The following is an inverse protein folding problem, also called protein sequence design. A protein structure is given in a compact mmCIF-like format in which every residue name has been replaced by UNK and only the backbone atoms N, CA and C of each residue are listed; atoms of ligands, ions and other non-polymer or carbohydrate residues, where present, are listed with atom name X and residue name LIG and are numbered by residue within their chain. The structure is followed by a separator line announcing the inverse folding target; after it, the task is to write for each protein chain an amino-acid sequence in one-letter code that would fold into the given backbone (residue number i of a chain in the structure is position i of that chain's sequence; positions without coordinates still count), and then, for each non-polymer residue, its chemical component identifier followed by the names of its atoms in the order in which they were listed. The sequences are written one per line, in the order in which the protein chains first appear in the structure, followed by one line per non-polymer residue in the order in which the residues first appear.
data_IF_573604389315
#
_entry.id   IF_573604389315
#
_cell.length_a   1.000
_cell.length_b   1.000
_cell.length_c   1.000
_cell.angle_alpha   90.00
_cell.angle_beta   90.00
_cell.angle_gamma   90.00
#
_symmetry.space_group_name_H-M   'P 1'
#
loop_
_entity.id
_entity.type
_entity.pdbx_description
1 polymer ?
#
# COMPACT_ATOMS: atom_id res chain seq x y z
N UNK A 1 29.55 2.75 -12.89
CA UNK A 1 28.90 1.98 -13.85
C UNK A 1 28.36 0.49 -13.63
N UNK A 2 28.98 -0.49 -13.50
CA UNK A 2 28.86 -2.23 -13.14
C UNK A 2 28.39 -2.01 -11.69
N UNK A 3 29.00 -1.19 -10.82
CA UNK A 3 28.98 -1.48 -9.39
C UNK A 3 28.46 -0.80 -8.85
N UNK A 4 27.92 0.37 -9.22
CA UNK A 4 26.33 0.64 -9.12
C UNK A 4 24.48 0.32 -9.12
N UNK A 5 25.04 -0.88 -10.24
CA UNK A 5 23.70 -1.80 -10.55
C UNK A 5 23.92 -3.20 -9.67
N UNK A 6 25.13 -3.12 -9.48
CA UNK A 6 25.38 -4.17 -8.19
C UNK A 6 24.59 -4.15 -6.90
N UNK A 7 25.10 -2.80 -6.28
CA UNK A 7 24.75 -1.99 -5.02
C UNK A 7 23.01 -1.95 -5.19
N UNK A 8 22.31 -2.05 -6.84
CA UNK A 8 21.15 -1.26 -6.62
C UNK A 8 20.27 -3.06 -6.52
N UNK A 9 21.15 -4.17 -6.98
CA UNK A 9 20.74 -5.60 -7.09
C UNK A 9 21.36 -6.36 -5.68
N UNK A 10 21.72 -5.98 -4.43
CA UNK A 10 21.92 -6.30 -3.72
C UNK A 10 21.24 -5.65 -2.71
N UNK A 11 20.61 -3.49 -2.63
CA UNK A 11 19.60 -3.75 -1.78
C UNK A 11 18.39 -4.31 -1.70
N UNK A 12 17.63 -5.22 -2.98
CA UNK A 12 16.68 -5.90 -3.22
C UNK A 12 16.47 -6.80 -2.24
N UNK A 13 17.87 -7.40 -1.65
CA UNK A 13 18.23 -8.51 -0.84
C UNK A 13 17.74 -8.74 0.70
N UNK A 14 18.58 -7.45 1.22
CA UNK A 14 18.07 -7.50 2.62
C UNK A 14 16.96 -6.96 3.04
N UNK A 15 15.16 -7.53 3.23
CA UNK A 15 14.49 -7.12 3.63
C UNK A 15 14.21 -6.96 4.74
N UNK A 16 15.06 -7.83 5.31
CA UNK A 16 15.18 -7.27 7.17
C UNK A 16 15.44 -5.53 7.62
N UNK A 17 15.93 -4.69 6.58
CA UNK A 17 16.71 -3.67 6.62
C UNK A 17 15.39 -2.67 6.55
N UNK A 18 14.12 -3.46 6.15
CA UNK A 18 12.87 -2.34 6.07
C UNK A 18 12.12 -1.61 6.94
N UNK A 19 12.33 -1.36 8.34
CA UNK A 19 12.34 -0.69 9.03
C UNK A 19 13.10 0.64 9.05
N UNK A 20 14.33 0.48 8.68
CA UNK A 20 15.37 1.21 7.91
C UNK A 20 15.14 1.94 7.13
N UNK A 21 14.47 1.44 5.94
CA UNK A 21 14.42 1.72 4.87
C UNK A 21 13.79 3.02 4.76
N UNK A 22 12.75 3.85 5.56
CA UNK A 22 12.07 4.90 5.48
C UNK A 22 12.96 5.86 5.28
N UNK A 23 13.67 6.10 5.66
CA UNK A 23 14.61 7.38 5.64
C UNK A 23 15.63 7.11 4.11
N UNK A 24 15.97 5.65 3.50
CA UNK A 24 16.30 5.63 1.99
C UNK A 24 15.56 5.49 1.19
N UNK A 25 14.33 5.34 1.13
CA UNK A 25 13.10 5.42 0.39
C UNK A 25 12.97 7.48 0.42
N UNK A 26 13.32 7.70 1.12
CA UNK A 26 12.79 9.15 1.12
C UNK A 26 14.15 9.53 0.29
N UNK A 27 15.40 9.59 1.15
CA UNK A 27 16.48 10.04 0.16
C UNK A 27 16.64 9.48 -1.63
N UNK A 28 16.20 8.20 -1.81
CA UNK A 28 15.99 8.03 -3.15
C UNK A 28 15.05 8.92 -4.00
N UNK A 29 13.74 8.77 -3.58
CA UNK A 29 12.92 10.07 -3.80
C UNK A 29 13.27 11.07 -4.05
N UNK A 30 13.79 12.18 -3.28
CA UNK A 30 14.16 13.27 -3.40
C UNK A 30 15.67 12.99 -4.31
N UNK A 31 16.34 12.19 -4.71
CA UNK A 31 17.70 12.52 -5.49
C UNK A 31 16.70 11.98 -6.92
N UNK A 32 15.66 11.26 -7.28
CA UNK A 32 15.14 11.08 -8.67
C UNK A 32 14.24 12.45 -8.73
N UNK A 33 13.57 12.94 -8.06
CA UNK A 33 12.64 14.29 -8.36
C UNK A 33 13.20 15.09 -8.53
N UNK A 34 14.36 15.52 -8.08
CA UNK A 34 16.04 16.56 -8.11
C UNK A 34 16.46 16.73 -9.47
N UNK A 35 16.68 15.04 -9.12
CA UNK A 35 17.90 14.87 -10.65
C UNK A 35 17.69 14.06 -11.44
N UNK A 36 16.97 13.40 -11.80
CA UNK A 36 16.22 12.65 -12.24
C UNK A 36 14.65 12.19 -13.09
N UNK A 37 13.87 13.46 -13.06
CA UNK A 37 11.99 13.43 -12.96
C UNK A 37 11.96 12.78 -14.48
N UNK A 38 12.90 12.79 -15.35
CA UNK A 38 12.60 11.47 -16.20
C UNK A 38 12.67 10.27 -15.80
N UNK A 39 12.60 9.78 -15.15
CA UNK A 39 12.11 8.39 -14.61
C UNK A 39 11.32 8.59 -12.96
N UNK A 40 10.34 8.79 -14.33
CA UNK A 40 8.76 9.13 -13.09
C UNK A 40 8.61 7.89 -12.11
N UNK A 41 8.61 6.86 -12.96
CA UNK A 41 7.76 5.54 -12.86
C UNK A 41 8.62 4.97 -11.13
N UNK A 42 9.94 5.15 -11.43
CA UNK A 42 10.90 4.98 -10.12
C UNK A 42 10.60 5.92 -8.88
N UNK A 43 10.55 7.36 -9.25
CA UNK A 43 10.11 8.20 -8.28
C UNK A 43 9.31 7.71 -7.66
N UNK A 44 7.58 7.61 -8.00
CA UNK A 44 6.53 6.94 -7.75
C UNK A 44 6.40 6.51 -6.96
N UNK A 45 7.19 4.98 -7.13
CA UNK A 45 7.61 3.78 -6.96
C UNK A 45 8.52 4.44 -5.00
N UNK A 46 9.19 4.80 -5.07
CA UNK A 46 9.83 5.09 -4.04
C UNK A 46 9.23 6.31 -3.20
N UNK A 47 8.38 6.87 -3.34
CA UNK A 47 7.05 7.84 -3.01
C UNK A 47 5.96 6.95 -2.39
N UNK A 48 5.80 6.21 -3.01
CA UNK A 48 4.60 4.78 -2.52
C UNK A 48 5.07 4.60 -1.08
N UNK A 49 6.75 3.65 -1.35
CA UNK A 49 6.95 3.23 0.06
C UNK A 49 7.33 4.04 0.87
N UNK A 50 7.85 5.03 0.69
CA UNK A 50 8.03 6.69 1.57
C UNK A 50 6.90 6.37 2.74
N UNK A 51 5.81 6.98 1.76
CA UNK A 51 4.08 7.03 2.35
C UNK A 51 3.56 6.13 2.78
N UNK A 52 4.16 4.92 2.62
CA UNK A 52 2.94 3.90 3.49
C UNK A 52 4.15 3.79 4.77
N UNK A 53 5.49 3.45 4.90
CA UNK A 53 6.13 3.28 6.03
C UNK A 53 6.07 4.97 6.95
N UNK A 54 5.47 5.96 6.32
CA UNK A 54 5.30 7.76 7.09
C UNK A 54 4.60 7.82 7.23
N UNK A 55 3.47 7.31 6.83
CA UNK A 55 1.95 8.26 6.51
C UNK A 55 1.24 8.52 8.18
N UNK A 56 1.84 8.12 9.07
CA UNK A 56 1.55 7.98 10.18
C UNK A 56 0.08 7.16 10.42
N UNK A 57 -0.25 6.62 9.51
CA UNK A 57 -1.47 5.50 9.39
C UNK A 57 -0.64 4.51 10.51
N UNK A 58 0.22 3.33 9.97
CA UNK A 58 1.04 2.86 10.52
C UNK A 58 1.81 3.03 12.01
N UNK A 59 1.48 2.94 12.93
CA UNK A 59 2.68 3.83 13.99
C UNK A 59 3.70 2.40 13.92
N UNK A 60 4.95 2.84 14.74
CA UNK A 60 5.95 2.20 15.10
C UNK A 60 5.72 0.22 15.74
N UNK A 61 4.15 0.17 16.38
CA UNK A 61 4.03 -0.81 17.24
C UNK A 61 3.32 -1.62 15.91
N UNK A 62 2.80 -0.85 14.63
CA UNK A 62 1.99 -1.46 13.46
C UNK A 62 3.35 -2.19 12.73
N UNK A 63 4.01 -1.53 12.53
CA UNK A 63 5.38 -1.97 12.11
C UNK A 63 5.91 -3.19 12.51
N UNK A 64 5.94 -3.28 13.58
CA UNK A 64 6.81 -4.02 14.31
C UNK A 64 5.90 -5.67 14.66
N UNK A 65 4.82 -5.37 14.41
CA UNK A 65 3.17 -6.42 14.73
C UNK A 65 3.54 -7.23 12.81
N UNK A 66 3.56 -5.99 11.75
CA UNK A 66 3.89 -6.15 10.81
C UNK A 66 4.87 -7.53 10.58
N UNK A 67 6.13 -6.97 10.93
CA UNK A 67 6.99 -8.03 11.15
C UNK A 67 7.11 -9.14 11.83
N UNK A 68 6.32 -9.08 13.06
CA UNK A 68 5.99 -10.27 13.77
C UNK A 68 5.24 -11.34 13.40
N UNK A 69 4.55 -11.31 12.06
CA UNK A 69 3.50 -12.08 11.39
C UNK A 69 4.08 -13.28 10.39
N UNK A 70 5.52 -13.00 10.48
CA UNK A 70 6.49 -13.83 9.46
C UNK A 70 7.14 -14.74 10.80
N UNK A 71 7.09 -15.96 10.35
CA UNK A 71 7.64 -16.93 11.71
C UNK A 71 8.79 -16.94 10.90
N UNK A 72 9.54 -16.92 9.80
CA UNK A 72 10.78 -17.08 9.21
C UNK A 72 11.35 -16.11 8.55
N UNK A 73 12.68 -16.17 8.14
CA UNK A 73 13.77 -15.45 7.09
C UNK A 73 13.14 -14.95 5.78
N UNK A 74 12.92 -16.33 5.54
CA UNK A 74 12.03 -17.17 4.33
C UNK A 74 11.22 -16.17 4.48
N UNK A 75 10.35 -16.84 5.18
CA UNK A 75 8.85 -16.03 4.94
C UNK A 75 8.58 -14.49 5.32
N UNK A 76 9.76 -13.59 5.70
CA UNK A 76 9.90 -12.48 5.71
C UNK A 76 10.09 -11.53 4.10
N UNK A 77 11.44 -12.08 3.37
CA UNK A 77 11.53 -11.67 2.42
C UNK A 77 10.37 -12.36 1.37
N UNK A 78 9.76 -13.61 1.19
CA UNK A 78 8.46 -13.64 0.23
C UNK A 78 7.31 -12.72 0.35
N UNK A 79 6.86 -12.64 1.25
CA UNK A 79 5.53 -11.83 1.93
C UNK A 79 6.26 -10.22 1.73
N UNK A 80 7.10 -10.14 2.39
CA UNK A 80 7.39 -8.78 2.13
C UNK A 80 7.99 -8.39 0.94
N UNK A 81 8.29 -8.95 -0.19
CA UNK A 81 8.64 -8.60 -1.89
C UNK A 81 6.79 -8.81 -1.94
N UNK A 82 5.87 -9.10 -1.71
CA UNK A 82 4.71 -9.19 -2.54
C UNK A 82 3.97 -8.36 -1.89
N UNK A 83 4.17 -7.16 -0.64
CA UNK A 83 3.71 -6.10 -0.45
C UNK A 83 4.28 -5.26 -0.91
N UNK A 84 5.91 -4.80 -1.03
CA UNK A 84 6.02 -3.81 -2.10
C UNK A 84 5.99 -3.84 -3.49
N UNK A 85 5.55 -5.65 -4.13
CA UNK A 85 5.07 -5.19 -5.29
C UNK A 85 3.70 -5.11 -5.54
N UNK A 86 2.89 -5.35 -4.32
CA UNK A 86 1.48 -4.32 -4.44
C UNK A 86 1.52 -3.16 -4.07
N UNK A 87 2.50 -2.18 -3.33
CA UNK A 87 2.25 -0.87 -3.18
C UNK A 87 2.86 -0.22 -4.48
N UNK A 88 4.35 -0.86 -5.31
CA UNK A 88 4.08 -0.09 -6.24
C UNK A 88 3.68 -0.35 -7.64
N UNK A 89 2.65 -1.52 -7.60
CA UNK A 89 1.54 -1.10 -8.33
C UNK A 89 0.43 0.22 -8.21
N UNK A 90 0.03 0.39 -7.28
CA UNK A 90 -0.96 1.41 -6.77
C UNK A 90 -0.44 2.89 -7.86
N UNK A 91 -1.25 3.51 -8.57
CA UNK A 91 -1.58 4.54 -9.27
C UNK A 91 -1.66 5.57 -8.72
N UNK A 92 -2.40 5.46 -7.46
CA UNK A 92 -3.16 6.77 -6.58
C UNK A 92 -2.76 6.85 -5.35
N UNK A 93 -2.44 8.09 -4.60
CA UNK A 93 -2.61 7.85 -3.38
C UNK A 93 -3.34 7.47 -1.94
N UNK A 94 -4.93 8.07 -2.74
CA UNK A 94 -5.85 7.42 -2.13
C UNK A 94 -5.73 5.75 -2.11
N UNK A 95 -5.60 4.73 -3.43
CA UNK A 95 -5.55 3.97 -2.80
C UNK A 95 -4.52 3.20 -2.45
N UNK A 96 -3.21 3.70 -2.24
CA UNK A 96 -2.41 3.68 -1.17
C UNK A 96 -2.81 3.44 0.12
N UNK A 97 -3.67 4.38 0.70
CA UNK A 97 -4.51 4.73 1.64
C UNK A 97 -5.14 3.53 1.97
N UNK A 98 -5.68 2.88 1.49
CA UNK A 98 -6.14 1.48 1.05
C UNK A 98 -5.52 0.52 1.85
N UNK A 99 -4.59 0.24 1.12
CA UNK A 99 -3.20 -0.86 1.16
C UNK A 99 -2.83 -0.77 3.01
N UNK A 100 -2.78 0.38 3.28
CA UNK A 100 -2.25 0.85 4.41
C UNK A 100 -3.27 0.71 5.41
N UNK A 101 -4.51 0.65 5.51
CA UNK A 101 -5.34 0.51 6.05
C UNK A 101 -6.19 -1.09 5.92
N UNK A 102 -5.80 -1.70 5.09
CA UNK A 102 -5.99 -2.91 4.81
C UNK A 102 -4.61 -3.89 5.59
N UNK A 103 -3.12 -3.23 5.93
CA UNK A 103 -2.16 -3.38 6.51
C UNK A 103 -2.62 -3.72 7.93
N UNK A 104 -2.94 -2.51 8.25
CA UNK A 104 -3.64 -1.86 9.49
C UNK A 104 -4.86 -3.29 10.22
N UNK A 105 -5.59 -3.32 9.49
CA UNK A 105 -6.50 -4.42 9.45
C UNK A 105 -6.15 -5.84 9.89
N UNK A 106 -4.89 -6.37 8.66
CA UNK A 106 -4.31 -7.55 9.12
C UNK A 106 -2.85 -7.72 10.26
N UNK A 107 -2.86 -6.55 10.41
CA UNK A 107 -1.51 -6.63 12.04
C UNK A 107 -2.60 -6.60 13.31
N UNK A 108 -3.29 -5.98 13.20
CA UNK A 108 -4.56 -6.33 14.21
C UNK A 108 -5.22 -7.46 14.49
N UNK A 109 -5.22 -8.44 13.46
CA UNK A 109 -5.59 -9.34 13.38
C UNK A 109 -7.05 -9.49 13.31
N UNK A 110 -8.03 -8.43 12.39
CA UNK A 110 -9.25 -8.21 12.22
C UNK A 110 -9.17 -9.00 10.97
N UNK A 111 -8.29 -8.99 10.02
CA UNK A 111 -8.52 -9.86 8.66
C UNK A 111 -7.08 -11.29 8.48
N UNK A 112 -7.47 -12.33 7.86
CA UNK A 112 -5.91 -12.94 7.67
C UNK A 112 -5.27 -12.86 6.77
N UNK A 113 -3.83 -13.24 6.44
CA UNK A 113 -2.98 -13.35 5.72
C UNK A 113 -4.03 -13.47 4.15
N UNK A 114 -4.63 -14.26 3.28
CA UNK A 114 -5.34 -14.74 2.72
C UNK A 114 -6.02 -13.50 2.16
N UNK A 115 -7.45 -12.92 3.18
CA UNK A 115 -7.94 -11.79 3.21
C UNK A 115 -7.53 -10.59 2.83
N UNK A 116 -6.18 -10.36 3.31
CA UNK A 116 -5.22 -8.80 2.69
C UNK A 116 -4.99 -9.19 1.67
N UNK A 117 -3.97 -9.94 1.61
CA UNK A 117 -3.86 -10.42 0.24
C UNK A 117 -4.56 -10.43 -1.09
N UNK A 118 -5.94 -10.43 -0.84
CA UNK A 118 -6.92 -10.42 -1.78
C UNK A 118 -7.63 -8.84 -1.94
N UNK A 119 -7.75 -8.72 -0.65
CA UNK A 119 -8.41 -7.04 -0.70
C UNK A 119 -7.15 -6.05 -1.22
N UNK A 120 -5.79 -6.15 -1.09
CA UNK A 120 -4.64 -5.89 -1.59
C UNK A 120 -5.14 -5.71 -3.32
N UNK A 121 -5.17 -6.95 -3.59
CA UNK A 121 -4.93 -7.18 -5.43
C UNK A 121 -6.18 -6.62 -5.93
N UNK A 122 -7.41 -6.63 -5.17
CA UNK A 122 -8.70 -5.78 -5.97
C UNK A 122 -8.06 -3.96 -5.56
N UNK A 123 -7.98 -3.85 -4.87
CA UNK A 123 -7.48 -2.43 -4.63
C UNK A 123 -6.75 -1.99 -5.85
N UNK A 124 -5.23 -2.37 -5.89
CA UNK A 124 -4.72 -2.20 -7.15
C UNK A 124 -5.30 -2.65 -8.12
N UNK A 125 -6.31 -3.37 -8.55
CA UNK A 125 -6.39 -3.44 -9.63
C UNK A 125 -7.75 -3.01 -10.52
N UNK A 126 -8.53 -2.26 -9.53
CA UNK A 126 -9.85 -1.40 -9.36
C UNK A 126 -9.93 -0.33 -9.96
N UNK A 127 -10.77 0.54 -10.66
CA UNK A 127 -10.64 2.02 -10.89
C UNK A 127 -11.06 2.80 -9.43
N UNK A 128 -10.74 3.60 -9.29
CA UNK A 128 -11.09 4.51 -7.99
C UNK A 128 -12.76 5.10 -8.01
N UNK A 129 -13.07 5.38 -9.12
CA UNK A 129 -14.23 5.50 -9.36
C UNK A 129 -15.30 4.38 -9.15
N UNK A 130 -14.86 2.86 -9.68
CA UNK A 130 -15.55 1.70 -8.70
C UNK A 130 -15.44 1.78 -7.58
N UNK A 131 -14.27 1.46 -7.05
CA UNK A 131 -14.25 1.78 -5.39
C UNK A 131 -14.59 2.79 -4.70
N UNK A 132 -14.90 3.89 -5.52
CA UNK A 132 -16.25 5.20 -4.69
C UNK A 132 -17.11 5.15 -5.17
N UNK A 133 -18.20 4.12 -5.55
CA UNK A 133 -19.22 3.54 -5.95
C UNK A 133 -19.57 2.85 -5.30
N UNK A 134 -18.79 1.67 -5.14
CA UNK A 134 -18.31 0.34 -3.90
C UNK A 134 -18.78 1.36 -2.20
N UNK A 135 -18.17 1.91 -2.30
CA UNK A 135 -18.12 2.78 -0.63
C UNK A 135 -19.52 3.23 -0.51
N UNK A 136 -20.07 4.11 -1.44
CA UNK A 136 -21.24 5.04 -1.42
C UNK A 136 -22.54 4.00 -1.34
N UNK A 137 -22.93 2.61 -1.93
CA UNK A 137 -24.08 1.87 -2.37
C UNK A 137 -23.88 0.46 -1.46
N UNK A 138 -22.68 0.56 -1.10
CA UNK A 138 -22.78 -1.17 -0.11
C UNK A 138 -23.34 -1.60 0.91
N UNK A 139 -24.22 -0.63 1.70
CA UNK A 139 -25.08 -0.40 2.74
C UNK A 139 -26.64 -0.49 1.92
N UNK A 140 -26.60 0.01 0.58
CA UNK A 140 -28.33 -0.24 -0.22
C UNK A 140 -28.48 -2.09 0.16
N UNK A 141 -29.98 -1.55 1.03
CA UNK A 141 -30.60 -2.85 0.42
C UNK A 141 -31.44 -2.89 -0.61
N UNK A 142 -31.29 -4.13 -1.58
CA UNK A 142 -31.51 -4.63 -2.38
C UNK A 142 -31.02 -5.17 -3.48
N UNK A 143 -31.19 -5.73 -4.79
CA UNK A 143 -30.68 -5.57 -5.90
C UNK A 143 -30.33 -4.80 -6.48
N UNK A 144 -28.95 -4.41 -7.38
CA UNK A 144 -28.35 -3.43 -7.90
C UNK A 144 -28.61 -3.41 -9.44
N UNK A 145 -28.99 -2.51 -10.16
CA UNK A 145 -29.45 -2.47 -11.34
C UNK A 145 -27.74 -2.51 -11.83
N UNK A 146 -28.04 -2.55 -13.22
CA UNK A 146 -26.46 -2.59 -14.44
C UNK A 146 -26.29 -1.49 -14.42
N UNK A 147 -24.85 -0.93 -14.18
CA UNK A 147 -23.89 0.16 -14.61
C UNK A 147 -22.94 -0.01 -15.01
N UNK A 148 -21.75 0.74 -15.50
CA UNK A 148 -20.52 0.76 -15.77
C UNK A 148 -19.88 0.36 -14.56
N UNK A 149 -20.36 0.82 -13.11
CA UNK A 149 -19.35 1.04 -12.48
C UNK A 149 -19.54 -0.66 -11.76
N UNK A 150 -20.92 -1.08 -11.90
CA UNK A 150 -21.35 -2.80 -11.47
C UNK A 150 -20.56 -3.73 -12.65
N UNK A 151 -20.17 -3.25 -13.63
CA UNK A 151 -19.23 -4.13 -14.22
C UNK A 151 -17.73 -4.23 -14.14
N UNK A 152 -17.08 -2.93 -13.57
CA UNK A 152 -16.24 -2.99 -13.15
C UNK A 152 -16.25 -3.73 -12.16
N UNK A 153 -16.55 -3.51 -11.04
CA UNK A 153 -17.01 -4.25 -9.75
C UNK A 153 -16.75 -5.80 -10.13
N UNK A 154 -17.65 -6.10 -10.67
CA UNK A 154 -18.37 -7.88 -11.71
C UNK A 154 -16.93 -7.99 -11.95
N UNK A 155 -16.12 -7.41 -12.43
CA UNK A 155 -14.62 -7.97 -12.87
C UNK A 155 -13.73 -8.17 -12.24
N UNK A 156 -13.56 -7.62 -10.99
CA UNK A 156 -12.83 -7.93 -10.20
C UNK A 156 -13.66 -8.56 -8.35
N UNK A 157 -14.88 -9.42 -8.96
CA UNK A 157 -15.36 -10.19 -8.14
C UNK A 157 -16.00 -9.27 -6.57
N UNK A 158 -16.56 -8.64 -6.96
CA UNK A 158 -16.97 -7.39 -5.84
C UNK A 158 -18.02 -7.52 -5.95
N UNK A 159 -18.68 -7.86 -6.86
CA UNK A 159 -20.27 -7.51 -7.31
C UNK A 159 -20.59 -9.55 -7.88
N UNK A 160 -22.15 -9.75 -7.53
CA UNK A 160 -22.15 -10.99 -8.43
C UNK A 160 -23.55 -10.82 -9.06
N UNK A 161 -23.63 -11.37 -10.33
CA UNK A 161 -25.72 -11.47 -10.82
C UNK A 161 -25.94 -12.36 -10.10
N UNK A 162 -27.38 -11.85 -9.80
CA UNK A 162 -28.14 -12.67 -8.14
C UNK A 162 -29.29 -13.28 -9.92
N UNK A 163 -30.35 -12.34 -10.13
CA UNK A 163 -31.66 -12.20 -11.02
C UNK A 163 -31.66 -11.53 -11.99
N UNK A 164 -33.18 -11.73 -12.31
CA UNK A 164 -33.57 -10.60 -13.33
C UNK A 164 -34.81 -9.68 -12.63
N UNK A 165 -34.78 -8.48 -13.12
CA UNK A 165 -35.93 -7.56 -12.73
C UNK A 165 -37.11 -7.99 -13.33
N UNK A 166 -38.54 -7.50 -13.19
CA UNK A 166 -40.16 -7.71 -13.85
C UNK A 166 -39.46 -7.68 -15.93
N UNK A 167 -38.64 -6.61 -15.67
CA UNK A 167 -38.44 -6.28 -17.38
C UNK A 167 -37.24 -7.15 -17.81
N UNK A 168 -36.75 -7.90 -17.32
CA UNK A 168 -35.68 -8.76 -17.79
C UNK A 168 -34.45 -8.35 -17.66
N UNK A 169 -34.17 -7.75 -17.20
CA UNK A 169 -32.37 -6.52 -17.04
C UNK A 169 -31.84 -7.51 -15.68
N UNK A 170 -30.85 -8.10 -15.72
CA UNK A 170 -29.99 -8.25 -15.16
C UNK A 170 -29.83 -7.55 -13.19
N UNK A 171 -29.83 -8.45 -12.14
CA UNK A 171 -29.83 -7.52 -10.62
C UNK A 171 -28.26 -8.43 -9.87
N UNK A 172 -27.82 -7.25 -9.59
CA UNK A 172 -26.47 -7.46 -9.18
C UNK A 172 -26.66 -7.17 -7.64
N UNK A 173 -25.70 -8.07 -6.59
CA UNK A 173 -25.29 -7.80 -5.29
C UNK A 173 -23.84 -7.75 -4.81
N UNK A 174 -23.64 -7.34 -3.93
CA UNK A 174 -22.43 -6.89 -3.27
C UNK A 174 -21.84 -8.65 -2.55
N UNK A 175 -20.63 -8.97 -2.90
CA UNK A 175 -20.09 -9.90 -2.31
C UNK A 175 -19.44 -9.70 -0.67
N UNK A 176 -19.38 -10.75 -0.10
CA UNK A 176 -18.85 -10.86 1.28
C UNK A 176 -17.29 -9.86 1.08
N UNK A 177 -16.73 -10.78 -0.10
CA UNK A 177 -15.46 -9.64 -0.32
C UNK A 177 -15.56 -8.39 -0.55
N UNK A 178 -16.92 -7.67 -1.13
CA UNK A 178 -16.94 -6.16 -1.30
C UNK A 178 -17.12 -5.24 -0.10
N UNK A 179 -17.55 -6.41 0.68
CA UNK A 179 -17.91 -5.87 2.75
C UNK A 179 -16.61 -5.90 3.43
N UNK A 180 -15.59 -6.64 3.13
CA UNK A 180 -14.29 -6.58 3.42
C UNK A 180 -13.49 -5.67 3.15
N UNK A 181 -13.25 -5.71 1.79
CA UNK A 181 -12.63 -4.19 0.90
C UNK A 181 -13.39 -2.77 1.70
N UNK A 182 -14.43 -2.83 1.65
CA UNK A 182 -15.01 -1.63 2.51
C UNK A 182 -14.89 -1.33 4.12
N UNK A 183 -14.95 -2.47 4.41
CA UNK A 183 -14.36 -1.96 5.84
C UNK A 183 -13.09 -1.91 6.69
N UNK A 184 -12.03 -3.24 5.89
CA UNK A 184 -11.16 -3.28 6.12
C UNK A 184 -9.99 -1.99 5.45
N UNK A 185 -10.01 -1.46 4.51
CA UNK A 185 -9.48 -0.94 3.56
C UNK A 185 -9.97 0.67 3.18
N UNK A 186 -11.79 0.66 2.75
CA UNK A 186 -11.70 2.27 2.47
C UNK A 186 -12.73 3.33 3.75
N UNK A 187 -13.42 2.41 4.25
CA UNK A 187 -13.65 3.23 5.57
C UNK A 187 -12.92 3.90 6.31
N UNK A 188 -11.86 2.77 6.53
CA UNK A 188 -10.73 3.39 7.58
C UNK A 188 -9.65 4.42 6.84
N UNK A 189 -9.77 4.88 5.94
CA UNK A 189 -9.23 5.73 4.64
C UNK A 189 -10.25 7.16 4.94
N UNK A 190 -11.21 7.22 4.82
CA UNK A 190 -12.06 8.21 4.97
C UNK A 190 -12.18 8.69 6.09
N UNK A 191 -11.84 7.99 7.45
CA UNK A 191 -11.60 8.50 8.46
C UNK A 191 -10.80 9.10 8.90
N UNK A 192 -9.59 8.74 8.26
CA UNK A 192 -7.95 8.72 8.47
C UNK A 192 -7.72 9.88 7.21
N UNK A 193 -8.90 10.81 6.81
CA UNK A 193 -8.39 11.33 5.04
C UNK A 193 -7.38 12.90 5.32
N UNK A 194 -6.56 12.41 4.72
CA UNK A 194 -5.79 13.86 4.01
C UNK A 194 -4.68 14.39 4.63
N UNK A 195 -5.16 14.44 6.03
CA UNK A 195 -3.95 15.52 6.44
C UNK A 195 -2.50 14.81 6.49
N UNK A 196 -2.37 13.94 6.90
CA UNK A 196 -1.19 13.53 7.47
C UNK A 196 -0.65 12.83 6.35
N UNK A 197 -0.93 13.23 5.26
CA UNK A 197 0.15 12.54 3.74
C UNK A 197 1.15 14.13 3.36
N UNK A 198 1.48 14.98 4.28
CA UNK A 198 2.12 16.22 4.28
C UNK A 198 2.62 16.09 5.40
N UNK A 199 3.89 15.27 5.16
CA UNK A 199 4.57 15.28 6.34
C UNK A 199 5.75 16.26 6.22
N UNK A 200 5.60 17.40 6.44
CA UNK A 200 6.45 18.11 6.81
C UNK A 200 7.41 18.38 8.16
N UNK A 201 7.55 16.92 8.48
CA UNK A 201 8.16 16.97 9.80
C UNK A 201 9.70 16.17 9.81
N UNK A 202 10.67 16.63 9.60
CA UNK A 202 11.67 15.89 9.53
C UNK A 202 11.80 14.46 10.36
N UNK A 203 11.79 13.41 9.88
CA UNK A 203 12.11 12.05 10.97
C UNK A 203 13.18 12.19 11.45
N UNK A 204 13.15 11.82 13.41
CA UNK A 204 14.29 11.71 14.23
C UNK A 204 15.33 13.39 14.45
N UNK A 205 14.05 13.70 15.63
CA UNK A 205 14.61 14.62 16.65
C UNK A 205 15.51 13.42 17.59
N UNK A 206 16.90 13.17 17.29
CA UNK A 206 18.05 12.37 17.77
C UNK A 206 19.31 12.31 17.24
N UNK A 207 19.41 12.61 16.14
CA UNK A 207 20.74 12.42 15.57
C UNK A 207 21.71 13.98 14.59
N UNK A 208 22.43 14.82 14.76
CA UNK A 208 22.69 15.58 14.11
C UNK A 208 22.98 15.29 12.50
N UNK A 209 22.92 15.82 11.60
CA UNK A 209 23.50 15.63 9.85
C UNK A 209 24.93 15.24 10.34
N UNK A 210 25.70 15.82 11.20
CA UNK A 210 26.98 15.88 11.77
C UNK A 210 27.22 14.05 11.84
N UNK A 211 26.39 13.76 13.07
CA UNK A 211 26.66 12.32 13.36
C UNK A 211 26.14 11.53 12.22
N UNK A 212 25.58 11.66 11.58
CA UNK A 212 25.11 10.69 10.55
C UNK A 212 26.16 10.74 9.26
N UNK A 213 26.53 12.16 8.85
CA UNK A 213 27.53 11.78 8.21
C UNK A 213 29.28 11.03 8.72
N UNK A 214 29.07 10.90 9.75
CA UNK A 214 30.23 10.83 10.64
C UNK A 214 29.93 9.02 10.85
N UNK A 215 29.21 8.47 10.97
CA UNK A 215 28.57 7.12 10.53
C UNK A 215 28.85 6.70 9.28
N UNK A 216 28.17 7.15 8.23
CA UNK A 216 28.53 6.59 6.67
C UNK A 216 29.97 7.08 6.41
N UNK A 217 30.80 8.34 7.24
CA UNK A 217 32.05 7.85 6.44
C UNK A 217 32.89 6.87 6.95
N UNK A 218 32.20 6.41 8.32
CA UNK A 218 32.69 5.46 8.54
C UNK A 218 33.03 4.18 7.99
N UNK A 219 31.42 3.76 7.66
CA UNK A 219 31.12 2.90 6.54
C UNK A 219 31.96 3.10 5.22
N UNK A 220 32.17 3.77 4.60
CA UNK A 220 32.96 3.96 3.28
C UNK A 220 34.21 4.59 3.56
N UNK A 221 34.65 4.54 4.86
CA UNK A 221 35.99 5.35 4.87
C UNK A 221 36.87 4.09 5.54
N UNK A 222 36.99 2.82 5.06
CA UNK A 222 38.07 1.81 5.09
C UNK A 222 38.32 0.66 3.34
N UNK A 223 38.79 1.17 3.19
CA UNK A 223 39.32 0.98 1.43
C UNK A 223 39.06 -0.36 1.08
#
# INVERSE_FOLDING_TARGET
MDLEIKTLANFTYDFLSIVGCASSAKQIKDFLKEKAPFLYHEWKFWDNIDKFFNSGILSDDDKRKLIGKMSSEKEKQEVGRKIIDLIGKVDTDKKLVYIINATKAWVDNAIDRLQYFRICHIISDSLDEDLQFLSEHIDDTGDIPYSIEINGLQTTGLVCHTNMDKEGNPLYVFTPLSRAVNEYAIKGAEANAIENLNINEPPFKGTSEEEWKKEIGAIFGKN
#
